data_IF_358077779538
#
_entry.id   IF_358077779538
#
_cell.length_a   1.000
_cell.length_b   1.000
_cell.length_c   1.000
_cell.angle_alpha   90.00
_cell.angle_beta   90.00
_cell.angle_gamma   90.00
#
_symmetry.space_group_name_H-M   'P 1'
#
loop_
_entity.id
_entity.type
_entity.pdbx_description
1 polymer ?
#
# COMPACT_ATOMS: atom_id res chain seq x y z
N UNK A 1 -16.87 -6.40 -12.96
CA UNK A 1 -15.66 -6.36 -12.98
C UNK A 1 -14.96 -6.26 -12.26
N UNK A 2 -14.97 -5.04 -11.27
CA UNK A 2 -14.11 -4.85 -9.51
C UNK A 2 -14.07 -6.07 -8.93
N UNK A 3 -15.28 -6.56 -8.70
CA UNK A 3 -15.12 -7.75 -7.77
C UNK A 3 -14.72 -9.33 -8.46
N UNK A 4 -14.37 -9.52 -9.52
CA UNK A 4 -13.42 -10.53 -10.04
C UNK A 4 -12.04 -9.90 -10.21
N UNK A 5 -11.17 -8.72 -9.77
CA UNK A 5 -10.07 -8.43 -10.10
C UNK A 5 -9.52 -8.81 -8.63
N UNK A 6 -10.90 -7.96 -7.44
CA UNK A 6 -10.50 -8.02 -5.88
C UNK A 6 -10.66 -9.36 -5.76
N UNK A 7 -11.71 -10.81 -6.09
CA UNK A 7 -11.07 -12.19 -5.68
C UNK A 7 -10.09 -12.91 -6.03
N UNK A 8 -9.37 -12.48 -7.37
CA UNK A 8 -8.30 -12.70 -8.29
C UNK A 8 -7.18 -12.24 -7.38
N UNK A 9 -6.66 -11.38 -6.62
CA UNK A 9 -5.55 -10.82 -5.90
C UNK A 9 -5.86 -11.28 -4.31
N UNK A 10 -7.35 -11.56 -4.09
CA UNK A 10 -7.12 -12.20 -3.04
C UNK A 10 -6.87 -13.47 -3.01
N UNK A 11 -7.76 -14.63 -3.76
CA UNK A 11 -6.78 -16.02 -4.40
C UNK A 11 -5.57 -16.09 -4.40
N UNK A 12 -4.74 -14.79 -5.13
CA UNK A 12 -3.35 -15.20 -5.07
C UNK A 12 -2.50 -15.32 -3.67
N UNK A 13 -2.92 -14.26 -3.13
CA UNK A 13 -2.19 -14.48 -1.50
C UNK A 13 -2.65 -15.65 -0.91
N UNK A 14 -3.75 -15.87 -0.98
CA UNK A 14 -4.45 -16.94 -0.16
C UNK A 14 -3.90 -18.00 -0.46
N UNK A 15 -3.16 -18.44 -1.68
CA UNK A 15 -2.72 -19.65 -2.11
C UNK A 15 -1.48 -19.24 -2.00
N UNK A 16 -0.57 -18.47 -1.83
CA UNK A 16 0.37 -17.79 -1.14
C UNK A 16 0.68 -18.11 -0.11
N UNK A 17 -0.14 -18.20 0.87
CA UNK A 17 -0.61 -18.38 2.58
C UNK A 17 -0.13 -19.84 2.28
N UNK A 18 -1.06 -20.75 1.62
CA UNK A 18 -1.22 -22.40 1.54
C UNK A 18 0.07 -23.01 0.89
N UNK A 19 0.52 -22.04 -0.05
CA UNK A 19 2.48 -22.94 -0.48
C UNK A 19 3.11 -22.66 0.60
N UNK A 20 3.31 -21.49 1.41
CA UNK A 20 4.24 -21.17 2.51
C UNK A 20 3.88 -22.02 3.51
N UNK A 21 2.86 -22.26 4.20
CA UNK A 21 2.48 -23.65 5.22
C UNK A 21 2.92 -24.70 4.74
N UNK A 22 2.88 -25.01 3.62
CA UNK A 22 3.60 -26.71 3.30
C UNK A 22 5.09 -26.44 2.72
N UNK A 23 5.28 -25.47 2.41
CA UNK A 23 7.01 -25.41 1.70
C UNK A 23 8.24 -25.18 3.24
N UNK A 24 7.37 -24.15 4.14
CA UNK A 24 8.46 -24.11 5.06
C UNK A 24 8.00 -24.54 6.64
N UNK A 25 8.84 -25.55 6.83
CA UNK A 25 8.63 -26.61 7.54
C UNK A 25 9.53 -25.79 9.32
N UNK A 26 8.48 -25.27 9.64
CA UNK A 26 8.36 -24.27 11.39
C UNK A 26 7.28 -23.96 11.60
N UNK A 27 7.44 -23.60 12.67
CA UNK A 27 6.11 -23.00 13.47
C UNK A 27 5.94 -21.42 13.57
N UNK A 28 6.54 -21.07 12.72
CA UNK A 28 7.23 -19.43 12.61
C UNK A 28 5.92 -18.50 11.83
N UNK A 29 5.19 -17.80 11.91
CA UNK A 29 4.32 -16.76 11.66
C UNK A 29 4.72 -15.86 10.69
N UNK A 30 4.48 -15.47 9.30
CA UNK A 30 5.21 -14.16 8.56
C UNK A 30 4.28 -12.43 8.56
N UNK A 31 4.86 -11.47 8.60
CA UNK A 31 3.81 -10.97 8.13
C UNK A 31 4.86 -10.39 6.55
N UNK A 32 3.77 -9.74 5.84
CA UNK A 32 3.88 -9.26 4.33
C UNK A 32 2.94 -8.25 4.51
N UNK A 33 3.40 -6.64 4.32
CA UNK A 33 2.90 -5.81 3.71
C UNK A 33 2.21 -5.15 2.76
N UNK A 34 1.26 -5.12 1.93
CA UNK A 34 0.62 -4.86 0.40
C UNK A 34 0.59 -3.45 0.45
N UNK A 35 0.82 -2.82 -0.69
CA UNK A 35 1.17 -1.69 -0.92
C UNK A 35 0.97 -1.43 -2.42
N UNK A 36 0.84 0.17 -2.70
CA UNK A 36 0.62 0.34 -4.43
C UNK A 36 -0.84 0.16 -4.49
N UNK A 37 -1.11 0.01 -6.02
CA UNK A 37 -2.63 -0.33 -6.61
C UNK A 37 -3.10 -1.38 -5.81
N UNK A 38 -2.85 -2.40 -5.59
CA UNK A 38 -2.96 -3.68 -5.40
C UNK A 38 -3.38 -3.38 -3.46
N UNK A 39 -3.31 -2.68 -2.97
CA UNK A 39 -3.90 -2.11 -1.38
C UNK A 39 -4.61 -1.47 -1.85
N UNK A 40 -5.04 -0.38 -2.63
CA UNK A 40 -6.24 0.32 -3.05
C UNK A 40 -7.06 -0.46 -3.38
N UNK A 41 -7.12 -1.77 -4.34
CA UNK A 41 -8.10 -2.94 -4.95
C UNK A 41 -8.89 -3.25 -3.32
N UNK A 42 -7.89 -4.01 -2.72
CA UNK A 42 -7.73 -5.09 -1.15
C UNK A 42 -9.15 -4.34 -0.60
N UNK A 43 -8.41 -2.51 -0.47
CA UNK A 43 -9.28 -1.71 0.38
C UNK A 43 -10.88 -1.68 -0.36
N UNK A 44 -11.02 -2.59 -1.33
CA UNK A 44 -12.15 -1.93 -1.94
C UNK A 44 -12.32 -0.48 -3.02
N UNK A 45 -11.14 0.15 -3.00
CA UNK A 45 -11.04 1.78 -3.33
C UNK A 45 -10.92 1.73 -4.89
N UNK A 46 -10.15 0.53 -5.61
CA UNK A 46 -10.46 0.98 -7.25
C UNK A 46 -10.65 -0.42 -7.58
N UNK A 47 -11.13 -0.56 -8.94
CA UNK A 47 -11.74 -1.36 -9.68
C UNK A 47 -11.19 -1.45 -11.04
N UNK A 48 -10.09 -0.99 -11.35
CA UNK A 48 -8.96 -1.31 -12.00
C UNK A 48 -8.42 -2.31 -12.32
N UNK A 49 -7.93 -3.03 -13.36
CA UNK A 49 -6.76 -4.17 -13.18
C UNK A 49 -5.27 -3.53 -12.67
N UNK A 50 -4.86 -4.59 -12.06
CA UNK A 50 -3.49 -4.50 -11.47
C UNK A 50 -2.58 -5.54 -12.15
N UNK A 51 -2.08 -5.80 -12.48
CA UNK A 51 -1.04 -6.96 -12.81
C UNK A 51 -0.29 -7.59 -11.55
N UNK A 52 0.34 -6.57 -11.00
CA UNK A 52 1.23 -6.78 -9.53
C UNK A 52 0.72 -7.01 -8.25
N UNK A 53 1.31 -7.57 -7.14
CA UNK A 53 0.88 -7.12 -6.00
C UNK A 53 2.31 -6.48 -5.63
N UNK A 54 2.20 -5.30 -5.04
CA UNK A 54 3.27 -4.68 -4.41
C UNK A 54 3.26 -5.09 -2.82
N UNK A 55 4.46 -5.12 -2.79
CA UNK A 55 5.03 -5.55 -1.28
C UNK A 55 5.91 -5.07 -0.64
N UNK A 56 5.54 -4.46 0.71
CA UNK A 56 6.63 -4.51 1.73
C UNK A 56 7.27 -5.47 2.86
N UNK A 57 8.08 -5.35 3.35
CA UNK A 57 9.18 -5.85 4.18
C UNK A 57 8.50 -7.27 3.87
N UNK A 58 9.34 -8.00 2.75
CA UNK A 58 8.18 -9.65 2.53
C UNK A 58 9.25 -10.08 3.32
N UNK A 59 9.68 -11.05 4.12
CA UNK A 59 10.24 -12.42 4.59
C UNK A 59 11.30 -13.23 3.64
N UNK A 60 12.11 -13.79 3.74
CA UNK A 60 13.17 -13.74 2.68
C UNK A 60 12.55 -15.75 2.04
N UNK A 61 12.40 -16.27 3.70
CA UNK A 61 11.25 -17.29 3.11
C UNK A 61 10.78 -17.74 2.50
N UNK A 62 9.99 -16.26 1.73
CA UNK A 62 8.86 -16.29 0.43
C UNK A 62 9.43 -15.98 -0.57
N UNK A 63 10.91 -15.60 -0.67
CA UNK A 63 11.45 -15.11 -1.76
C UNK A 63 11.03 -16.07 -2.93
N UNK A 64 11.26 -18.06 -2.95
CA UNK A 64 10.55 -18.59 -3.80
C UNK A 64 9.38 -18.38 -4.58
N UNK A 65 8.89 -17.86 -3.84
CA UNK A 65 6.94 -18.20 -4.34
C UNK A 65 6.41 -16.46 -4.75
N UNK A 66 7.53 -15.48 -4.59
CA UNK A 66 7.07 -14.28 -4.95
C UNK A 66 6.28 -13.87 -6.71
N UNK A 67 7.62 -14.64 -7.13
CA UNK A 67 7.41 -14.65 -8.76
C UNK A 67 5.97 -15.77 -9.07
N UNK A 68 5.94 -16.48 -8.45
CA UNK A 68 4.67 -17.59 -8.88
C UNK A 68 3.46 -16.81 -8.48
N UNK A 69 3.52 -15.81 -8.00
CA UNK A 69 2.01 -14.96 -7.44
C UNK A 69 2.29 -13.54 -7.86
N UNK A 70 3.24 -13.11 -8.80
CA UNK A 70 3.51 -11.95 -9.10
C UNK A 70 3.25 -11.02 -7.64
N UNK A 71 3.99 -10.95 -6.91
CA UNK A 71 4.70 -10.20 -6.14
C UNK A 71 5.53 -9.60 -6.29
N UNK A 72 5.59 -7.90 -6.15
CA UNK A 72 6.91 -6.98 -6.70
C UNK A 72 7.05 -6.51 -5.60
N UNK A 73 8.17 -6.27 -5.77
CA UNK A 73 9.70 -5.77 -4.33
C UNK A 73 10.58 -4.76 -4.52
N UNK A 74 10.33 -4.26 -5.87
CA UNK A 74 11.03 -3.14 -6.49
C UNK A 74 10.25 -2.26 -5.55
N UNK A 75 9.26 -1.93 -5.07
CA UNK A 75 8.78 -0.85 -3.96
C UNK A 75 8.99 -0.54 -2.79
N UNK A 76 10.38 -1.26 -2.79
CA UNK A 76 10.60 -0.92 -1.62
C UNK A 76 11.68 0.41 -1.76
N UNK A 77 12.08 0.49 -2.79
CA UNK A 77 13.31 1.51 -3.67
C UNK A 77 12.15 2.92 -3.21
N UNK A 78 11.04 2.58 -2.52
CA UNK A 78 10.23 3.93 -2.57
C UNK A 78 9.64 3.92 -0.95
N UNK A 79 10.35 3.41 -0.29
CA UNK A 79 9.72 3.46 1.27
C UNK A 79 9.66 4.78 1.70
N UNK A 80 10.80 5.52 1.29
CA UNK A 80 10.93 7.08 1.69
C UNK A 80 9.72 7.89 1.00
N UNK A 81 8.78 7.43 0.15
CA UNK A 81 7.74 8.13 0.22
C UNK A 81 6.35 7.84 1.22
N UNK A 82 6.44 6.81 2.23
CA UNK A 82 6.02 6.60 2.77
C UNK A 82 5.67 7.30 4.21
N UNK A 83 4.52 7.96 5.15
CA UNK A 83 5.28 8.56 6.56
C UNK A 83 5.91 7.52 7.35
N UNK A 84 6.79 8.37 8.08
CA UNK A 84 8.21 7.40 8.79
C UNK A 84 7.54 6.20 9.61
N UNK A 85 6.45 6.52 10.88
CA UNK A 85 5.85 5.07 11.32
C UNK A 85 4.82 4.89 10.78
N UNK A 86 4.39 4.68 9.20
CA UNK A 86 3.36 3.76 9.01
C UNK A 86 3.04 2.54 9.34
N UNK A 87 4.29 1.94 9.88
CA UNK A 87 3.99 0.25 10.42
C UNK A 87 2.58 0.89 11.70
N UNK A 88 2.49 1.39 12.30
CA UNK A 88 2.05 1.59 13.31
C UNK A 88 0.40 1.81 12.74
N UNK A 89 0.27 2.29 11.85
CA UNK A 89 -1.18 2.64 10.99
C UNK A 89 -1.03 1.07 10.17
N UNK A 90 -0.73 -0.14 10.35
CA UNK A 90 -0.85 -0.95 9.62
C UNK A 90 -2.50 -1.82 9.84
N UNK A 91 -3.09 -2.09 8.77
CA UNK A 91 -4.45 -2.75 8.75
C UNK A 91 -4.43 -3.83 8.38
N UNK A 92 -5.34 -5.47 9.13
CA UNK A 92 -5.33 -6.65 8.99
C UNK A 92 -5.89 -6.41 7.63
N UNK A 93 -5.61 -7.79 6.41
CA UNK A 93 -6.58 -7.65 5.71
C UNK A 93 -7.07 -9.27 6.05
N UNK A 94 -8.45 -9.44 5.56
CA UNK A 94 -9.59 -9.95 6.23
C UNK A 94 -9.47 -11.22 5.71
N UNK A 95 -8.23 -12.44 5.19
CA UNK A 95 -7.78 -13.28 4.73
C UNK A 95 -6.39 -14.20 4.85
N UNK A 96 -6.29 -15.57 4.40
CA UNK A 96 -4.96 -15.63 4.82
C UNK A 96 -4.76 -15.91 6.27
N UNK A 97 -3.56 -16.12 7.01
CA UNK A 97 -2.90 -15.66 8.12
C UNK A 97 -2.75 -17.78 8.76
N UNK A 98 -2.35 -18.57 7.95
CA UNK A 98 -2.14 -19.71 8.14
C UNK A 98 -0.57 -19.67 8.81
N UNK A 99 -0.30 -19.24 7.76
CA UNK A 99 1.55 -19.08 7.52
C UNK A 99 2.11 -17.49 7.55
N UNK A 100 1.30 -16.75 6.52
CA UNK A 100 1.49 -15.60 5.97
C UNK A 100 0.13 -15.16 6.67
N UNK A 101 0.42 -13.49 7.33
CA UNK A 101 -0.57 -12.63 7.79
C UNK A 101 -0.01 -11.50 6.89
N UNK A 102 -1.47 -11.34 6.26
CA UNK A 102 -1.44 -9.88 5.23
C UNK A 102 -2.33 -8.25 6.34
N UNK A 103 -1.15 -7.51 5.66
CA UNK A 103 -1.28 -6.19 5.93
C UNK A 103 -1.46 -5.42 5.22
N UNK A 104 -1.95 -4.43 5.08
CA UNK A 104 -1.95 -2.69 4.30
C UNK A 104 -1.97 -1.63 5.17
N UNK A 105 -1.02 -0.65 4.80
CA UNK A 105 -0.96 0.86 5.23
C UNK A 105 -2.48 1.40 5.36
N UNK A 106 -2.61 2.22 6.31
CA UNK A 106 -3.64 3.00 5.90
C UNK A 106 -4.06 3.57 4.55
N UNK A 107 -5.31 3.90 4.50
CA UNK A 107 -5.29 4.50 3.56
C UNK A 107 -5.03 6.18 3.47
N UNK A 108 -4.96 6.37 4.34
CA UNK A 108 -4.04 7.74 4.31
C UNK A 108 -2.81 7.69 4.07
N UNK A 109 -1.64 6.95 4.67
CA UNK A 109 -0.45 6.73 4.68
C UNK A 109 -0.53 6.32 2.74
N UNK A 110 -1.34 5.32 2.76
CA UNK A 110 -1.44 5.04 0.80
C UNK A 110 -1.60 6.02 -0.45
N UNK A 111 -2.11 7.64 0.63
CA UNK A 111 -2.50 8.29 -0.48
C UNK A 111 -1.02 9.06 -0.06
N UNK A 112 -0.66 9.59 0.66
CA UNK A 112 0.50 10.20 0.82
C UNK A 112 1.49 9.49 0.01
N UNK A 113 1.91 8.00 -0.38
CA UNK A 113 2.62 7.42 -0.69
C UNK A 113 2.31 7.58 -2.13
N UNK A 114 1.40 7.84 -2.86
CA UNK A 114 1.00 8.25 -4.19
C UNK A 114 0.94 9.56 -4.57
N UNK A 115 1.13 10.48 -3.70
CA UNK A 115 1.00 11.82 -4.44
C UNK A 115 2.69 12.08 -4.47
N UNK A 116 3.33 11.17 -3.52
CA UNK A 116 4.77 11.37 -3.34
C UNK A 116 5.23 11.05 -5.41
N UNK A 117 4.31 9.96 -5.69
CA UNK A 117 4.70 9.79 -7.44
C UNK A 117 4.32 10.87 -8.27
N UNK A 118 4.62 11.22 -9.70
CA UNK A 118 4.75 11.61 -10.91
C UNK A 118 4.08 11.12 -11.52
N UNK A 119 3.42 8.99 -11.49
CA UNK A 119 2.86 8.35 -12.52
C UNK A 119 1.29 9.27 -12.31
N UNK A 120 0.82 9.38 -13.64
CA UNK A 120 -0.80 9.46 -13.78
C UNK A 120 -2.00 8.57 -13.31
N UNK A 121 -1.60 7.19 -13.32
CA UNK A 121 -2.22 6.33 -12.57
C UNK A 121 -2.26 7.05 -11.45
N UNK A 122 -1.12 7.09 -10.56
CA UNK A 122 -1.29 7.33 -9.12
C UNK A 122 -2.35 8.46 -8.51
N UNK A 123 -1.83 9.22 -9.41
CA UNK A 123 -2.76 10.81 -9.38
C UNK A 123 -4.36 10.32 -9.73
N UNK A 124 -4.64 9.41 -10.92
CA UNK A 124 -6.27 8.97 -11.03
C UNK A 124 -6.54 7.77 -9.52
N UNK A 125 -6.01 7.44 -8.97
CA UNK A 125 -6.22 6.20 -8.03
C UNK A 125 -6.81 7.27 -6.89
N UNK A 126 -5.83 8.29 -6.53
CA UNK A 126 -5.93 9.01 -5.17
C UNK A 126 -7.52 9.82 -5.15
N UNK A 127 -7.31 10.33 -6.69
CA UNK A 127 -8.87 11.21 -7.02
C UNK A 127 -10.15 10.39 -7.31
N UNK A 128 -9.95 9.40 -7.29
CA UNK A 128 -11.27 8.50 -7.12
C UNK A 128 -12.42 8.58 -6.05
N UNK A 129 -13.67 8.69 -6.23
CA UNK A 129 -14.46 9.29 -5.56
C UNK A 129 -14.77 7.83 -4.10
N UNK A 130 -14.24 6.82 -4.55
CA UNK A 130 -14.38 5.67 -3.48
C UNK A 130 -12.97 6.14 -2.45
N UNK A 131 -11.73 6.56 -2.90
CA UNK A 131 -10.43 7.25 -2.04
C UNK A 131 -11.11 8.22 -1.19
N UNK A 132 -11.71 9.23 -2.09
CA UNK A 132 -12.14 10.71 -1.40
C UNK A 132 -12.91 10.74 -0.31
N UNK A 133 -13.72 9.77 -0.32
CA UNK A 133 -15.17 10.01 0.52
C UNK A 133 -14.63 9.21 1.70
N UNK A 134 -13.66 8.16 1.68
CA UNK A 134 -13.36 7.40 2.64
C UNK A 134 -11.82 7.81 3.26
N UNK A 135 -11.47 9.01 2.73
CA UNK A 135 -10.17 9.85 3.73
C UNK A 135 -10.53 10.20 5.08
N UNK A 136 -9.43 10.01 5.83
CA UNK A 136 -9.58 10.91 7.22
C UNK A 136 -8.94 12.18 6.60
N UNK A 137 -9.44 13.21 6.71
CA UNK A 137 -8.42 14.59 5.98
C UNK A 137 -7.88 15.08 7.35
N UNK A 138 -8.06 14.70 8.37
CA UNK A 138 -7.28 15.37 9.63
C UNK A 138 -6.14 14.11 9.79
N UNK A 139 -6.17 13.02 9.49
CA UNK A 139 -5.26 12.08 9.73
C UNK A 139 -4.16 12.57 8.21
N UNK A 140 -4.86 12.62 6.98
CA UNK A 140 -4.23 13.09 6.11
C UNK A 140 -2.97 13.91 6.16
N UNK A 141 -3.83 14.93 6.95
CA UNK A 141 -3.00 16.68 6.91
C UNK A 141 -1.96 16.12 7.85
N UNK A 142 -2.26 15.79 8.92
CA UNK A 142 -1.40 15.34 9.99
C UNK A 142 0.13 14.31 9.12
N UNK A 143 -0.28 13.75 8.79
CA UNK A 143 0.64 12.67 7.78
C UNK A 143 1.72 13.62 6.75
N UNK A 144 0.88 14.41 6.33
CA UNK A 144 1.59 15.21 4.79
C UNK A 144 2.48 16.25 5.49
N UNK A 145 2.58 16.82 6.89
CA UNK A 145 2.86 18.48 7.44
C UNK A 145 3.30 17.89 8.53
N UNK A 146 3.63 16.89 8.99
CA UNK A 146 4.26 16.83 10.47
C UNK A 146 5.55 16.90 9.86
N UNK A 147 6.48 17.09 11.03
CA UNK A 147 7.90 17.05 11.22
C UNK A 147 8.53 15.72 11.33
N UNK A 148 7.75 14.73 12.24
CA UNK A 148 8.29 13.34 12.55
C UNK A 148 7.51 12.36 11.63
N UNK A 149 6.54 12.97 10.42
CA UNK A 149 5.63 11.81 9.80
C UNK A 149 6.34 11.86 8.41
N UNK A 150 5.77 12.25 7.06
CA UNK A 150 6.55 12.32 5.91
C UNK A 150 7.68 12.61 6.31
N UNK A 151 8.06 14.32 6.32
CA UNK A 151 9.05 15.01 6.45
C UNK A 151 10.66 14.11 7.27
N UNK A 152 9.60 13.52 7.64
CA UNK A 152 11.32 12.69 8.93
C UNK A 152 11.62 11.53 8.05
N UNK A 153 10.86 11.01 6.96
CA UNK A 153 11.48 9.70 5.50
C UNK A 153 11.64 10.10 4.51
N UNK A 154 10.96 11.42 3.92
CA UNK A 154 11.27 11.49 2.07
C UNK A 154 12.59 12.20 2.20
N UNK A 155 12.99 11.40 1.22
CA UNK A 155 14.99 11.81 0.99
C UNK A 155 15.00 12.95 1.16
N UNK A 156 14.32 13.75 0.51
CA UNK A 156 14.98 15.50 0.62
C UNK A 156 13.99 16.61 0.86
N UNK A 157 14.65 17.71 0.91
CA UNK A 157 13.20 18.95 1.19
C UNK A 157 12.88 19.51 -0.38
N UNK A 158 13.91 18.82 -1.43
CA UNK A 158 13.19 19.08 -2.88
C UNK A 158 12.22 18.29 -2.94
N UNK A 159 11.77 16.44 -2.85
CA UNK A 159 11.09 15.71 -2.77
C UNK A 159 9.27 16.71 -1.77
N UNK A 160 9.99 16.77 -0.84
CA UNK A 160 9.42 17.34 0.01
C UNK A 160 8.22 18.23 -0.24
N UNK A 161 8.86 19.25 -1.27
CA UNK A 161 8.74 20.43 -1.41
C UNK A 161 7.50 20.51 -3.02
N UNK A 162 8.15 19.10 -3.94
CA UNK A 162 7.03 18.53 -4.73
C UNK A 162 5.55 17.88 -4.78
N UNK A 163 6.09 16.84 -3.29
CA UNK A 163 4.82 16.53 -2.75
C UNK A 163 3.82 17.42 -2.45
N UNK A 164 4.80 18.60 -1.61
CA UNK A 164 3.75 19.60 -0.85
C UNK A 164 2.76 20.26 -1.76
N UNK A 165 3.54 20.81 -2.90
CA UNK A 165 2.16 21.29 -3.95
C UNK A 165 1.36 20.34 -4.37
N UNK A 166 1.65 19.32 -4.42
CA UNK A 166 0.44 18.37 -5.42
C UNK A 166 -0.53 17.62 -3.91
N UNK A 167 0.22 17.57 -3.01
CA UNK A 167 -0.91 17.69 -1.69
C UNK A 167 -1.68 19.07 -1.27
N UNK A 168 -1.25 20.19 -1.70
CA UNK A 168 -1.92 21.20 -1.59
C UNK A 168 -2.79 21.24 -2.55
N UNK A 169 -2.93 20.85 -3.93
CA UNK A 169 -3.75 21.05 -4.84
C UNK A 169 -4.90 20.01 -4.31
N UNK A 170 -4.45 19.38 -4.39
CA UNK A 170 -5.35 17.76 -4.28
C UNK A 170 -6.12 18.07 -2.65
N UNK A 171 -5.75 18.81 -1.98
CA UNK A 171 -6.59 19.22 -0.73
C UNK A 171 -7.48 20.69 -1.08
N UNK A 172 -7.10 21.24 -1.57
CA UNK A 172 -8.10 22.52 -2.33
C UNK A 172 -8.52 22.35 -3.23
N UNK A 173 -8.58 21.37 -4.11
CA UNK A 173 -9.61 20.30 -5.15
C UNK A 173 -11.00 19.74 -4.61
N UNK A 174 -10.65 18.86 -3.27
CA UNK A 174 -10.86 17.61 -2.81
C UNK A 174 -11.53 17.45 -1.08
N UNK A 175 -10.92 18.11 -1.08
CA UNK A 175 -11.55 18.67 0.91
C UNK A 175 -12.69 19.01 1.04
N UNK A 176 -13.80 18.50 1.88
CA UNK A 176 -14.60 19.12 1.23
C UNK A 176 -15.17 20.36 1.96
#
# INVERSE_FOLDING_TARGET
>A
MGKMILDDLRKRLERLDEDADLMIDNEDRYQMVIVGGSAFILLGKLTRATHDIDALSVPKELYSLLGKYDINTDVEAYIDNFPYNYPDRLQLLPFGGTKVQFYTPSLEDLVVAKLCSFRDTDKADVESEAVRNSLDWDLLEHLATDEDELRASILNDWRYRDFYIRYQAYVERWRP
#
